data_IF_604586575605
#
_entry.id   IF_604586575605
#
_cell.length_a   1.000
_cell.length_b   1.000
_cell.length_c   1.000
_cell.angle_alpha   90.00
_cell.angle_beta   90.00
_cell.angle_gamma   90.00
#
_symmetry.space_group_name_H-M   'P 1'
#
loop_
_entity.id
_entity.type
_entity.pdbx_description
1 polymer ?
#
# COMPACT_ATOMS: atom_id res chain seq x y z
N UNK A 1 11.93 -2.14 10.30
CA UNK A 1 11.01 -2.71 9.01
C UNK A 1 9.64 -2.73 9.47
N UNK A 2 8.90 -2.63 10.55
CA UNK A 2 8.08 -2.17 11.24
C UNK A 2 7.43 -0.77 10.41
N UNK A 3 8.15 0.24 11.01
CA UNK A 3 7.91 1.22 10.69
C UNK A 3 7.28 1.23 9.16
N UNK A 4 8.40 0.95 8.23
CA UNK A 4 7.73 1.06 6.52
C UNK A 4 6.79 0.34 6.10
N UNK A 5 6.00 -0.48 6.98
CA UNK A 5 4.63 -1.24 6.60
C UNK A 5 3.52 -0.24 7.22
N UNK A 6 4.09 0.26 8.23
CA UNK A 6 3.10 0.84 9.02
C UNK A 6 3.11 2.58 8.35
N UNK A 7 3.90 3.09 7.85
CA UNK A 7 3.82 4.30 6.99
C UNK A 7 3.16 3.92 5.27
N UNK A 8 3.22 2.72 4.88
CA UNK A 8 2.93 1.72 4.11
C UNK A 8 0.92 1.92 3.71
N UNK A 9 0.65 1.58 4.93
CA UNK A 9 -0.40 1.55 5.54
C UNK A 9 -1.44 2.50 5.58
N UNK A 10 -0.67 3.59 6.47
CA UNK A 10 -1.12 5.23 6.49
C UNK A 10 -1.32 6.04 5.11
N UNK A 11 -0.10 5.90 3.90
CA UNK A 11 -0.20 6.38 2.98
C UNK A 11 -1.10 5.78 1.68
N UNK A 12 -1.87 3.90 2.26
CA UNK A 12 -2.87 3.48 1.75
C UNK A 12 -4.09 4.43 2.21
N UNK A 13 -4.07 4.29 3.14
CA UNK A 13 -5.83 5.18 3.79
C UNK A 13 -5.36 6.59 3.10
N UNK A 14 -4.59 7.53 3.48
CA UNK A 14 -4.55 8.85 2.85
C UNK A 14 -5.20 8.91 1.09
N UNK A 15 -4.61 7.78 0.49
CA UNK A 15 -4.65 7.66 -1.11
C UNK A 15 -6.56 7.23 -1.20
N UNK A 16 -7.23 6.79 -0.44
CA UNK A 16 -8.23 5.96 -0.46
C UNK A 16 -9.17 7.18 -0.32
N UNK A 17 -8.97 7.79 1.19
CA UNK A 17 -9.40 9.13 1.23
C UNK A 17 -9.80 10.03 0.52
N UNK A 18 -8.53 10.44 -0.54
CA UNK A 18 -8.33 11.33 -1.34
C UNK A 18 -8.88 11.23 -2.32
N UNK A 19 -9.22 9.66 -2.76
CA UNK A 19 -9.99 9.13 -3.81
C UNK A 19 -11.43 9.27 -3.30
N UNK A 20 -12.39 9.18 -2.26
CA UNK A 20 -13.43 9.61 -2.04
C UNK A 20 -13.96 10.71 -2.02
N UNK A 21 -13.09 11.55 -1.08
CA UNK A 21 -13.00 13.24 -1.89
C UNK A 21 -13.32 13.70 -3.17
N UNK A 22 -12.27 13.58 -4.12
CA UNK A 22 -12.95 13.29 -5.40
C UNK A 22 -14.19 12.73 -5.97
N UNK A 23 -14.34 11.65 -6.21
CA UNK A 23 -15.82 11.26 -6.16
C UNK A 23 -17.27 11.51 -5.64
N UNK A 24 -16.98 12.10 -4.52
CA UNK A 24 -18.19 12.81 -4.31
C UNK A 24 -18.23 14.32 -4.33
N UNK A 25 -17.13 14.66 -5.05
CA UNK A 25 -17.20 15.92 -5.20
C UNK A 25 -16.44 16.93 -4.28
N UNK A 26 -16.59 16.58 -3.70
CA UNK A 26 -15.60 17.27 -2.20
C UNK A 26 -14.49 18.03 -2.30
N UNK A 27 -14.10 18.42 -3.69
CA UNK A 27 -13.21 19.43 -3.93
C UNK A 27 -13.19 20.36 -5.09
N UNK A 28 -12.56 21.34 -5.06
CA UNK A 28 -12.79 22.67 -5.79
C UNK A 28 -12.22 22.57 -7.24
N UNK A 29 -12.16 21.25 -8.00
CA UNK A 29 -11.60 21.27 -8.67
C UNK A 29 -12.52 21.21 -9.78
N UNK A 30 -12.08 21.62 -11.13
CA UNK A 30 -13.07 21.03 -12.35
C UNK A 30 -12.95 19.75 -12.90
N UNK A 31 -13.64 19.47 -13.46
CA UNK A 31 -13.79 17.96 -13.87
C UNK A 31 -12.86 17.43 -14.75
N UNK A 32 -12.38 18.14 -15.40
CA UNK A 32 -11.21 17.19 -16.15
C UNK A 32 -9.22 17.08 -15.34
N UNK A 33 -9.26 18.12 -13.74
CA UNK A 33 -8.47 18.12 -12.84
C UNK A 33 -9.13 16.93 -11.89
N UNK A 34 -10.37 17.02 -11.78
CA UNK A 34 -10.80 15.67 -10.99
C UNK A 34 -10.80 14.87 -11.18
N UNK A 35 -11.03 13.95 -12.96
CA UNK A 35 -10.54 13.09 -13.86
C UNK A 35 -9.26 12.02 -13.54
N UNK A 36 -8.44 13.29 -13.56
CA UNK A 36 -6.67 13.18 -13.46
C UNK A 36 -6.22 12.83 -12.29
N UNK A 37 -6.55 13.94 -11.53
CA UNK A 37 -6.11 13.12 -9.65
C UNK A 37 -6.84 12.31 -9.41
N UNK A 38 -8.01 11.64 -9.87
CA UNK A 38 -8.36 10.22 -9.34
C UNK A 38 -7.61 9.05 -10.32
N UNK A 39 -7.66 9.18 -11.65
CA UNK A 39 -6.53 8.72 -12.29
C UNK A 39 -5.27 8.49 -11.50
N UNK A 40 -4.57 9.59 -11.03
CA UNK A 40 -2.81 9.54 -10.31
C UNK A 40 -3.30 8.87 -8.83
N UNK A 41 -4.48 9.10 -7.99
CA UNK A 41 -4.40 8.69 -6.79
C UNK A 41 -4.67 6.56 -7.11
N UNK A 42 -5.78 6.56 -7.88
CA UNK A 42 -5.96 5.09 -8.03
C UNK A 42 -5.03 4.27 -8.60
N UNK A 43 -3.92 4.88 -9.21
CA UNK A 43 -2.50 4.02 -9.51
C UNK A 43 -1.81 4.18 -8.58
N UNK A 44 -1.41 5.43 -7.80
CA UNK A 44 -0.83 5.59 -6.24
C UNK A 44 -1.11 4.29 -5.15
N UNK A 45 -2.44 4.39 -5.30
CA UNK A 45 -2.73 3.08 -4.52
C UNK A 45 -2.32 1.60 -5.36
N UNK A 46 -2.72 1.39 -6.17
CA UNK A 46 -2.49 0.02 -6.42
C UNK A 46 -1.04 -0.37 -6.85
N UNK A 47 0.24 1.12 -6.48
CA UNK A 47 1.72 0.67 -6.49
C UNK A 47 2.16 0.67 -4.85
N UNK A 48 1.31 1.20 -3.70
CA UNK A 48 1.60 0.83 -2.87
C UNK A 48 0.72 -0.31 -2.19
N UNK A 49 -0.22 -1.11 -2.58
CA UNK A 49 -0.87 -2.24 -2.22
C UNK A 49 0.32 -3.04 -2.60
N UNK A 50 0.77 -3.41 -4.00
CA UNK A 50 1.66 -3.94 -4.88
C UNK A 50 3.46 -3.98 -3.52
N UNK A 51 3.59 -3.19 -3.27
CA UNK A 51 5.14 -2.42 -1.88
C UNK A 51 4.92 -3.67 -0.70
N UNK A 52 3.01 -3.16 -0.32
CA UNK A 52 3.04 -4.11 1.10
C UNK A 52 2.80 -5.79 0.60
N UNK A 53 2.59 -5.91 -0.94
CA UNK A 53 2.33 -7.36 -0.67
C UNK A 53 3.42 -8.18 -1.05
N UNK A 54 4.28 -7.21 -2.18
CA UNK A 54 6.13 -7.74 -1.71
C UNK A 54 6.63 -7.81 -0.55
N UNK A 55 6.49 -6.96 0.65
CA UNK A 55 7.16 -6.73 1.68
C UNK A 55 6.59 -8.14 2.96
N UNK A 56 5.00 -8.05 2.75
CA UNK A 56 5.00 -9.61 3.15
C UNK A 56 5.19 -10.64 2.45
N UNK A 57 5.31 -10.70 1.40
CA UNK A 57 6.34 -12.36 1.06
C UNK A 57 7.40 -12.31 1.40
N UNK A 58 8.26 -11.28 1.53
CA UNK A 58 9.46 -11.54 1.95
C UNK A 58 9.71 -11.91 3.62
N UNK A 59 8.82 -11.58 4.39
CA UNK A 59 8.46 -11.88 5.44
C UNK A 59 8.33 -13.14 5.96
N UNK A 60 7.67 -13.70 5.14
CA UNK A 60 7.32 -15.51 4.83
C UNK A 60 8.96 -16.07 4.69
N UNK A 61 8.89 -15.80 3.21
CA UNK A 61 10.10 -16.26 3.23
C UNK A 61 11.44 -16.49 4.37
N UNK A 62 11.81 -14.73 4.68
CA UNK A 62 12.85 -15.06 5.84
C UNK A 62 12.26 -15.97 6.95
N UNK A 63 11.50 -16.27 7.57
CA UNK A 63 11.09 -16.98 8.50
C UNK A 63 10.90 -18.75 8.58
N UNK A 64 10.83 -18.99 7.09
CA UNK A 64 11.27 -20.21 6.66
C UNK A 64 12.61 -20.85 6.91
N UNK A 65 13.88 -20.16 6.60
CA UNK A 65 14.99 -19.91 6.60
C UNK A 65 15.68 -19.83 8.14
N UNK A 66 14.93 -19.92 8.99
CA UNK A 66 15.10 -19.76 10.47
C UNK A 66 14.83 -20.96 11.41
N UNK A 67 14.40 -22.10 10.64
CA UNK A 67 14.65 -23.53 11.75
C UNK A 67 16.13 -23.76 12.04
N UNK A 68 16.61 -24.06 12.91
CA UNK A 68 17.28 -24.87 13.26
C UNK A 68 17.34 -26.61 12.88
N UNK A 69 17.99 -26.82 11.94
CA UNK A 69 18.40 -28.16 11.52
C UNK A 69 18.60 -29.25 13.38
N UNK A 70 17.42 -30.51 12.94
CA UNK A 70 17.15 -31.39 13.91
C UNK A 70 18.96 -31.87 14.25
N UNK A 71 19.52 -31.73 15.82
CA UNK A 71 20.30 -32.18 16.10
C UNK A 71 20.23 -33.89 15.52
N UNK A 72 20.72 -34.84 15.14
CA UNK A 72 20.65 -36.46 15.63
C UNK A 72 21.69 -36.65 16.43
N UNK A 73 21.55 -37.48 17.01
CA UNK A 73 21.73 -37.84 18.27
C UNK A 73 23.58 -38.42 18.17
#
# INVERSE_FOLDING_TARGET
MAEAKEVLEIMKEVAKSRIEMLKEGITLYDNEKKAFYLQEYEKKLRDIERLIRRLNLRLVHSRKDGQPEVSPD
#
